data_IF_786488495835
#
_entry.id   IF_786488495835
#
_cell.length_a   1.000
_cell.length_b   1.000
_cell.length_c   1.000
_cell.angle_alpha   90.00
_cell.angle_beta   90.00
_cell.angle_gamma   90.00
#
_symmetry.space_group_name_H-M   'P 1'
#
loop_
_entity.id
_entity.type
_entity.pdbx_description
1 polymer ?
#
# COMPACT_ATOMS: atom_id res chain seq x y z
N UNK A 1 42.37 -32.59 49.80
CA UNK A 1 41.96 -32.33 48.49
C UNK A 1 40.34 -31.88 48.21
N UNK A 2 40.32 -30.87 47.29
CA UNK A 2 39.24 -31.04 46.45
C UNK A 2 39.27 -29.42 45.85
N UNK A 3 40.05 -29.26 45.26
CA UNK A 3 39.71 -28.10 43.87
C UNK A 3 38.91 -28.23 42.66
N UNK A 4 38.26 -27.20 43.01
CA UNK A 4 36.83 -26.67 42.34
C UNK A 4 37.42 -26.03 40.61
N UNK A 5 37.64 -27.05 39.82
CA UNK A 5 37.63 -26.36 38.39
C UNK A 5 36.04 -25.46 37.50
N UNK A 6 36.54 -23.92 37.40
CA UNK A 6 35.78 -22.76 36.40
C UNK A 6 35.85 -23.32 35.36
N UNK A 7 35.29 -24.03 34.35
CA UNK A 7 35.60 -23.87 33.05
C UNK A 7 34.71 -23.18 32.14
N UNK A 8 35.50 -21.72 31.81
CA UNK A 8 35.57 -20.52 30.80
C UNK A 8 35.09 -21.10 29.65
N UNK A 9 34.07 -21.19 28.72
CA UNK A 9 33.41 -21.36 27.72
C UNK A 9 34.07 -19.84 27.04
N UNK A 10 35.12 -20.02 26.30
CA UNK A 10 35.37 -19.37 25.44
C UNK A 10 34.58 -18.99 23.95
N UNK A 11 33.47 -18.56 23.84
CA UNK A 11 33.11 -18.28 22.51
C UNK A 11 34.17 -17.44 21.62
N UNK A 12 34.64 -18.32 20.42
CA UNK A 12 35.30 -17.49 19.05
C UNK A 12 34.02 -17.09 18.42
N UNK A 13 33.77 -15.74 18.78
CA UNK A 13 32.98 -15.08 17.95
C UNK A 13 33.81 -15.14 15.95
N UNK A 14 33.63 -15.99 15.04
CA UNK A 14 34.60 -15.80 13.80
C UNK A 14 33.66 -14.99 13.76
N UNK A 15 34.30 -13.30 13.29
CA UNK A 15 33.92 -12.73 12.47
C UNK A 15 34.43 -12.62 10.85
N UNK A 16 33.91 -13.17 10.17
CA UNK A 16 33.66 -13.48 8.97
C UNK A 16 34.08 -12.00 8.21
N UNK A 17 35.31 -12.03 8.08
CA UNK A 17 35.88 -10.86 6.95
C UNK A 17 35.36 -11.26 5.66
N UNK A 18 33.88 -10.49 5.11
CA UNK A 18 33.66 -10.21 4.17
C UNK A 18 34.65 -10.06 3.40
N UNK A 19 35.39 -10.67 2.33
CA UNK A 19 35.82 -10.03 1.27
C UNK A 19 34.93 -8.83 0.76
N UNK A 20 35.36 -7.84 0.32
CA UNK A 20 35.02 -6.49 -0.58
C UNK A 20 34.31 -7.47 -1.81
N UNK A 21 32.86 -7.49 -1.78
CA UNK A 21 32.26 -7.74 -2.94
C UNK A 21 32.54 -6.38 -3.78
N UNK A 22 33.58 -7.48 -5.09
CA UNK A 22 33.94 -6.47 -6.41
C UNK A 22 32.56 -6.15 -6.80
N UNK A 23 33.76 -4.83 -7.62
CA UNK A 23 32.23 -4.06 -8.03
C UNK A 23 31.66 -4.20 -9.00
N UNK A 24 30.26 -5.52 -8.95
CA UNK A 24 29.73 -6.37 -10.03
C UNK A 24 28.70 -4.94 -10.37
N UNK A 25 28.85 -5.12 -11.41
CA UNK A 25 27.89 -3.80 -12.11
C UNK A 25 26.38 -4.34 -11.49
N UNK A 26 25.49 -3.82 -11.62
CA UNK A 26 24.24 -3.84 -11.27
C UNK A 26 22.77 -4.47 -11.95
N UNK A 27 22.52 -5.45 -11.60
CA UNK A 27 22.30 -6.74 -12.15
C UNK A 27 20.41 -6.81 -11.96
N UNK A 28 19.09 -6.62 -12.71
CA UNK A 28 17.99 -6.59 -11.95
C UNK A 28 17.31 -7.99 -11.83
N UNK A 29 18.09 -8.91 -12.48
CA UNK A 29 17.84 -10.31 -12.21
C UNK A 29 18.84 -10.64 -10.52
N UNK A 30 19.70 -10.25 -10.79
CA UNK A 30 20.28 -10.83 -8.70
C UNK A 30 19.00 -9.70 -8.16
N UNK A 31 19.05 -8.35 -8.28
CA UNK A 31 18.37 -7.49 -7.58
C UNK A 31 16.94 -8.04 -7.14
N UNK A 32 16.06 -8.69 -7.90
CA UNK A 32 14.75 -9.34 -8.13
C UNK A 32 14.65 -10.53 -7.01
N UNK A 33 15.78 -11.51 -7.45
CA UNK A 33 16.12 -12.38 -6.45
C UNK A 33 16.24 -12.12 -4.86
N UNK A 34 17.23 -11.06 -4.65
CA UNK A 34 17.42 -10.84 -3.47
C UNK A 34 15.98 -10.04 -2.97
N UNK A 35 15.37 -9.81 -3.52
CA UNK A 35 13.61 -8.90 -3.12
C UNK A 35 13.25 -10.25 -2.90
N UNK A 36 13.06 -11.35 -3.95
CA UNK A 36 11.92 -12.26 -3.62
C UNK A 36 12.56 -13.01 -2.76
N UNK A 37 14.09 -13.14 -1.58
CA UNK A 37 14.12 -13.82 -1.10
C UNK A 37 13.92 -13.14 0.10
N UNK A 38 13.96 -11.91 0.29
CA UNK A 38 13.34 -11.18 1.55
C UNK A 38 11.62 -11.49 1.83
N UNK A 39 11.04 -10.86 1.14
CA UNK A 39 9.77 -11.71 0.72
C UNK A 39 9.43 -13.48 1.19
N UNK A 40 9.91 -13.81 0.80
CA UNK A 40 9.66 -15.50 0.68
C UNK A 40 10.91 -16.36 1.75
N UNK A 41 11.04 -15.61 2.86
CA UNK A 41 11.75 -16.15 4.30
C UNK A 41 11.85 -16.98 5.25
N UNK A 42 10.51 -17.54 4.85
CA UNK A 42 9.72 -18.25 6.00
C UNK A 42 10.13 -20.35 5.26
N UNK A 43 10.44 -20.99 6.13
CA UNK A 43 10.53 -22.30 5.91
C UNK A 43 9.12 -23.03 6.41
N UNK A 44 8.70 -24.37 5.47
CA UNK A 44 7.35 -24.79 5.88
C UNK A 44 7.25 -24.90 7.74
N UNK A 45 8.07 -25.24 8.03
CA UNK A 45 8.25 -25.32 9.71
C UNK A 45 7.46 -24.39 10.20
N UNK A 46 8.36 -23.09 10.06
CA UNK A 46 7.83 -21.65 10.34
C UNK A 46 6.37 -21.53 10.12
N UNK A 47 5.95 -21.69 9.09
CA UNK A 47 4.50 -21.47 8.45
C UNK A 47 3.84 -22.32 9.44
N UNK A 48 4.17 -23.61 9.60
CA UNK A 48 2.99 -24.68 10.64
C UNK A 48 2.93 -24.18 11.80
N UNK A 49 4.17 -23.51 12.40
CA UNK A 49 4.26 -23.55 14.03
C UNK A 49 3.05 -22.15 13.97
N UNK A 50 3.15 -21.11 12.98
CA UNK A 50 1.81 -20.22 13.29
C UNK A 50 0.76 -21.06 12.74
N UNK A 51 0.03 -21.77 11.77
CA UNK A 51 -1.08 -22.77 11.59
C UNK A 51 -1.64 -23.37 12.68
N UNK A 52 -0.37 -23.75 13.71
CA UNK A 52 -0.63 -24.61 15.18
C UNK A 52 -0.82 -23.73 15.89
N UNK A 53 -1.31 -22.52 16.13
CA UNK A 53 -2.18 -21.65 17.56
C UNK A 53 -3.43 -22.03 17.13
N UNK A 54 -4.13 -22.57 15.36
CA UNK A 54 -5.60 -22.54 15.30
C UNK A 54 -5.68 -23.60 15.16
N UNK A 55 -4.81 -24.24 14.72
CA UNK A 55 -5.16 -25.80 13.86
C UNK A 55 -3.97 -26.76 14.54
N UNK A 56 -4.13 -26.97 15.86
CA UNK A 56 -2.66 -27.76 16.20
C UNK A 56 -2.60 -29.25 15.63
N UNK A 57 -3.28 -29.96 15.00
CA UNK A 57 -3.08 -31.38 14.28
C UNK A 57 -2.83 -31.15 12.74
N UNK A 58 -2.53 -29.43 12.60
CA UNK A 58 -2.91 -29.73 10.80
C UNK A 58 -1.34 -30.60 10.24
N UNK A 59 -1.91 -31.13 8.92
CA UNK A 59 -1.17 -32.10 8.35
C UNK A 59 -0.24 -31.69 7.13
N UNK A 60 0.21 -32.58 6.53
CA UNK A 60 0.68 -31.89 5.46
C UNK A 60 -0.32 -32.32 4.16
N UNK A 61 -0.56 -32.66 4.01
CA UNK A 61 -1.41 -32.91 2.81
C UNK A 61 -2.49 -31.56 2.81
N UNK A 62 -3.36 -30.87 4.04
CA UNK A 62 -3.93 -29.70 4.07
C UNK A 62 -2.80 -28.23 3.92
N UNK A 63 -1.83 -28.48 4.16
CA UNK A 63 -0.10 -27.87 3.45
C UNK A 63 -0.57 -27.67 1.42
N UNK A 64 -0.28 -28.53 1.76
CA UNK A 64 -0.27 -29.07 -0.17
C UNK A 64 -1.31 -28.86 -0.76
N UNK A 65 -2.81 -28.85 0.00
CA UNK A 65 -4.39 -28.12 -0.44
C UNK A 65 -4.40 -26.70 -0.65
N UNK A 66 -3.54 -26.05 0.33
CA UNK A 66 -3.11 -24.48 0.98
C UNK A 66 -2.25 -24.15 -0.20
N UNK A 67 -1.25 -25.14 -0.72
CA UNK A 67 -0.52 -24.66 -1.87
C UNK A 67 -1.11 -24.71 -3.04
N UNK A 68 -2.06 -25.97 -3.29
CA UNK A 68 -2.31 -25.89 -4.54
C UNK A 68 -3.54 -24.55 -5.24
N UNK A 69 -4.21 -24.16 -3.96
CA UNK A 69 -5.23 -23.07 -3.68
C UNK A 69 -4.60 -21.68 -4.04
N UNK A 70 -3.08 -21.48 -4.01
CA UNK A 70 -2.67 -20.20 -3.27
C UNK A 70 -2.89 -19.56 -1.82
N UNK A 71 -3.62 -20.45 -1.15
CA UNK A 71 -4.21 -19.90 0.20
C UNK A 71 -2.91 -19.61 0.87
N UNK A 72 -1.60 -20.66 0.56
CA UNK A 72 -0.13 -20.15 0.99
C UNK A 72 0.91 -20.06 0.04
N UNK A 73 0.84 -19.11 -0.45
CA UNK A 73 2.03 -18.61 -1.12
C UNK A 73 3.48 -18.68 -1.18
N UNK A 74 4.04 -19.61 -2.27
CA UNK A 74 5.32 -19.93 -1.63
C UNK A 74 5.96 -20.11 -3.33
N UNK A 75 7.68 -20.14 -3.36
CA UNK A 75 8.19 -19.87 -4.13
C UNK A 75 9.66 -20.62 -4.06
N UNK A 76 10.24 -21.65 -5.38
CA UNK A 76 11.31 -22.37 -5.39
C UNK A 76 12.23 -20.99 -5.79
N UNK A 77 13.21 -20.85 -4.48
CA UNK A 77 14.50 -20.52 -4.52
C UNK A 77 15.67 -20.74 -4.44
N UNK A 78 16.25 -20.78 -5.07
CA UNK A 78 18.10 -21.69 -5.34
C UNK A 78 17.91 -22.74 -4.61
N UNK A 79 16.97 -23.67 -5.16
CA UNK A 79 16.70 -24.71 -4.91
C UNK A 79 15.35 -25.55 -4.13
N UNK A 80 15.72 -24.27 -2.80
CA UNK A 80 14.89 -24.46 -1.79
C UNK A 80 13.50 -24.02 -1.90
N UNK A 81 12.12 -24.49 -1.54
CA UNK A 81 10.67 -23.96 -1.07
C UNK A 81 10.63 -23.20 0.36
N UNK A 82 10.44 -21.98 0.09
CA UNK A 82 10.36 -20.87 1.15
C UNK A 82 8.67 -20.32 0.48
N UNK A 83 8.16 -19.77 1.86
CA UNK A 83 7.11 -19.06 2.01
C UNK A 83 6.82 -17.62 2.33
N UNK A 84 5.81 -17.40 2.02
CA UNK A 84 5.95 -15.75 1.67
C UNK A 84 5.88 -15.47 3.67
N UNK A 85 6.29 -13.92 3.88
CA UNK A 85 6.51 -13.89 5.04
C UNK A 85 5.46 -13.46 6.43
N UNK A 86 4.09 -13.04 4.91
CA UNK A 86 3.06 -13.40 5.85
C UNK A 86 2.59 -14.27 5.34
N UNK A 87 2.57 -15.94 4.87
CA UNK A 87 1.77 -16.96 4.33
C UNK A 87 0.74 -17.63 5.43
N UNK A 88 1.35 -17.66 6.94
CA UNK A 88 0.35 -18.34 8.13
C UNK A 88 -1.12 -17.25 8.61
N UNK A 89 -0.28 -16.06 8.60
CA UNK A 89 -1.41 -15.08 9.02
C UNK A 89 -2.52 -14.93 7.67
N UNK A 90 -1.97 -15.02 6.39
CA UNK A 90 -2.66 -14.64 5.10
C UNK A 90 -3.26 -15.71 5.32
N UNK A 91 -3.25 -17.04 5.15
CA UNK A 91 -4.18 -18.19 5.02
C UNK A 91 -5.11 -18.05 6.13
N UNK A 92 -5.50 -17.88 7.34
CA UNK A 92 -6.46 -17.13 7.87
C UNK A 92 -7.50 -15.75 7.94
N UNK A 93 -7.12 -15.52 6.27
CA UNK A 93 -7.47 -14.22 5.85
C UNK A 93 -8.27 -14.59 4.66
N UNK A 94 -7.85 -16.14 3.64
CA UNK A 94 -7.99 -16.25 2.80
C UNK A 94 -8.81 -17.25 2.49
N UNK A 95 -8.58 -18.12 3.38
CA UNK A 95 -9.37 -19.21 3.56
C UNK A 95 -10.48 -20.01 4.02
N UNK A 96 -11.50 -19.93 3.61
CA UNK A 96 -12.76 -19.26 4.37
C UNK A 96 -12.81 -20.29 5.85
N UNK A 97 -12.73 -21.47 5.66
CA UNK A 97 -12.54 -22.53 6.82
C UNK A 97 -11.50 -22.46 7.98
N UNK A 98 -10.43 -21.52 7.44
CA UNK A 98 -9.49 -21.30 8.61
C UNK A 98 -9.70 -19.93 9.19
N UNK A 99 -10.41 -19.02 8.39
CA UNK A 99 -10.92 -17.47 8.69
C UNK A 99 -11.83 -18.22 9.76
N UNK A 100 -12.97 -19.16 9.79
CA UNK A 100 -13.97 -19.31 10.73
C UNK A 100 -13.70 -19.89 11.87
N UNK A 101 -12.88 -20.41 11.44
CA UNK A 101 -11.74 -21.57 12.79
C UNK A 101 -11.01 -20.34 13.88
N UNK A 102 -10.46 -19.25 13.14
CA UNK A 102 -9.84 -18.30 13.86
C UNK A 102 -11.03 -17.13 14.28
N UNK A 103 -11.50 -17.32 14.07
CA UNK A 103 -13.05 -16.06 14.52
C UNK A 103 -13.61 -16.73 15.75
N UNK A 104 -13.89 -18.10 15.30
CA UNK A 104 -14.30 -18.81 16.58
C UNK A 104 -13.66 -18.74 17.75
N UNK A 105 -12.01 -18.85 17.52
CA UNK A 105 -11.23 -18.23 18.84
C UNK A 105 -11.62 -17.29 19.18
N UNK A 106 -11.19 -16.28 18.57
CA UNK A 106 -10.69 -15.19 18.90
C UNK A 106 -12.05 -13.65 19.05
N UNK A 107 -13.05 -14.17 18.29
CA UNK A 107 -14.28 -13.18 18.10
C UNK A 107 -14.18 -12.55 17.30
N UNK A 108 -15.41 -12.03 17.13
CA UNK A 108 -15.58 -10.66 15.63
C UNK A 108 -14.75 -9.28 16.68
N UNK A 109 -14.39 -8.74 15.92
CA UNK A 109 -14.34 -7.28 16.67
C UNK A 109 -13.93 -6.31 15.24
N UNK A 110 -14.45 -5.36 15.24
CA UNK A 110 -13.88 -4.42 14.43
C UNK A 110 -12.83 -3.89 14.25
N UNK A 111 -11.76 -3.77 13.50
CA UNK A 111 -10.04 -2.81 13.47
C UNK A 111 -10.55 -1.49 13.84
N UNK A 112 -9.46 -0.59 14.09
CA UNK A 112 -9.26 0.43 14.59
C UNK A 112 -10.04 1.38 13.70
N UNK A 113 -9.36 0.91 12.34
CA UNK A 113 -10.08 2.43 11.53
C UNK A 113 -11.55 1.91 11.31
N UNK A 114 -12.31 0.76 11.33
CA UNK A 114 -13.32 0.61 11.10
C UNK A 114 -14.61 0.93 12.20
N UNK A 115 -13.68 0.90 13.43
CA UNK A 115 -14.41 1.78 14.65
C UNK A 115 -14.32 3.36 14.73
N UNK A 116 -13.46 3.73 13.75
CA UNK A 116 -13.49 4.98 13.50
C UNK A 116 -14.36 5.39 12.59
N UNK A 117 -14.79 4.72 11.45
CA UNK A 117 -15.56 4.59 9.74
C UNK A 117 -16.99 4.49 10.61
N UNK A 118 -17.08 3.83 11.29
CA UNK A 118 -18.48 3.68 11.66
C UNK A 118 -19.31 5.16 12.24
N UNK A 119 -18.72 5.70 12.53
CA UNK A 119 -19.00 7.04 13.26
C UNK A 119 -18.69 8.01 12.34
N UNK A 120 -17.30 8.32 11.51
CA UNK A 120 -17.28 9.09 10.34
C UNK A 120 -18.00 9.00 9.03
N UNK A 121 -18.49 8.04 8.66
CA UNK A 121 -18.72 7.83 7.64
C UNK A 121 -20.37 8.55 7.64
N UNK A 122 -21.41 8.02 8.24
CA UNK A 122 -21.92 9.19 8.68
C UNK A 122 -22.31 10.13 8.74
N UNK A 123 -21.48 10.90 9.22
CA UNK A 123 -20.87 12.40 9.90
C UNK A 123 -21.25 13.07 8.93
N UNK A 124 -20.06 12.51 7.65
CA UNK A 124 -19.99 13.11 6.27
C UNK A 124 -21.23 13.18 5.28
N UNK A 125 -21.74 11.57 5.55
CA UNK A 125 -23.25 11.78 4.66
C UNK A 125 -23.96 13.01 4.94
N UNK A 126 -24.08 12.68 6.30
CA UNK A 126 -25.02 14.12 6.74
C UNK A 126 -24.99 15.30 6.66
N UNK A 127 -23.37 15.48 6.72
CA UNK A 127 -23.38 16.83 6.61
C UNK A 127 -22.75 17.36 4.89
N UNK A 128 -22.68 16.31 3.90
CA UNK A 128 -22.94 16.56 2.72
C UNK A 128 -23.89 16.99 2.58
N UNK A 129 -25.37 16.14 2.53
CA UNK A 129 -26.49 15.97 2.25
C UNK A 129 -27.51 17.49 2.58
N UNK A 130 -26.75 17.98 3.90
CA UNK A 130 -27.33 19.39 4.96
C UNK A 130 -26.65 20.24 4.11
N UNK A 131 -25.74 20.20 3.53
CA UNK A 131 -24.39 21.69 3.30
C UNK A 131 -24.51 21.67 1.30
N UNK A 132 -25.04 20.43 1.36
CA UNK A 132 -24.71 20.31 -0.82
C UNK A 132 -23.40 20.29 -1.18
N UNK A 133 -22.26 20.26 -0.19
CA UNK A 133 -21.21 20.18 -0.90
C UNK A 133 -20.30 18.74 -0.23
N UNK A 134 -19.59 18.20 -1.35
CA UNK A 134 -18.94 16.58 -1.43
C UNK A 134 -18.18 16.97 -0.31
N UNK A 135 -17.47 17.88 -0.07
CA UNK A 135 -16.44 17.67 0.96
C UNK A 135 -16.81 18.08 2.42
N UNK A 136 -16.71 17.65 3.23
CA UNK A 136 -16.94 17.73 4.76
C UNK A 136 -15.94 17.53 5.88
N UNK A 137 -16.66 17.49 7.02
CA UNK A 137 -15.41 16.90 8.36
C UNK A 137 -14.64 17.02 8.40
N UNK A 138 -13.70 18.23 8.92
CA UNK A 138 -12.24 18.44 8.42
C UNK A 138 -11.84 18.21 9.81
N UNK A 139 -10.16 17.04 9.43
CA UNK A 139 -9.73 16.73 10.54
C UNK A 139 -7.92 17.23 10.29
N UNK A 140 -7.75 17.88 11.24
CA UNK A 140 -6.78 18.64 11.41
C UNK A 140 -5.12 17.82 12.22
N UNK A 141 -3.94 17.59 11.08
CA UNK A 141 -3.33 16.92 12.12
C UNK A 141 -1.59 17.44 11.76
N UNK A 142 -1.19 17.02 12.83
CA UNK A 142 0.17 17.38 13.18
C UNK A 142 1.10 16.13 12.74
N UNK A 143 1.82 15.60 12.09
CA UNK A 143 2.36 14.31 11.23
C UNK A 143 4.02 15.18 11.55
N UNK A 144 5.27 14.15 12.34
CA UNK A 144 6.32 14.17 12.34
C UNK A 144 6.44 13.06 11.56
N UNK A 145 7.11 12.42 10.23
CA UNK A 145 7.81 11.40 9.70
C UNK A 145 8.84 11.46 9.95
N UNK A 146 9.70 10.27 10.46
CA UNK A 146 11.10 9.83 10.99
C UNK A 146 10.96 8.77 9.57
N UNK A 147 12.40 8.84 9.43
CA UNK A 147 13.30 7.44 8.64
C UNK A 147 15.07 7.59 9.21
N UNK A 148 14.91 6.50 9.63
CA UNK A 148 16.34 5.63 10.03
C UNK A 148 16.88 4.76 9.21
N UNK A 149 18.08 5.11 8.91
CA UNK A 149 18.97 4.47 7.90
C UNK A 149 20.14 3.46 8.97
N UNK A 150 19.98 2.41 8.96
CA UNK A 150 20.61 1.25 10.01
C UNK A 150 22.48 1.88 10.22
N UNK A 151 22.78 1.78 11.49
CA UNK A 151 23.90 2.07 12.08
C UNK A 151 25.30 1.20 11.21
N UNK A 152 26.55 2.20 10.12
CA UNK A 152 26.85 1.11 9.38
C UNK A 152 26.33 0.80 7.95
N UNK A 153 25.10 1.12 7.95
CA UNK A 153 24.56 0.75 6.15
C UNK A 153 25.03 1.38 5.39
N UNK A 154 25.39 2.44 5.35
CA UNK A 154 26.45 2.98 4.72
C UNK A 154 27.72 3.77 5.42
N UNK A 155 29.07 3.70 4.13
CA UNK A 155 30.23 3.90 4.98
C UNK A 155 30.64 5.27 5.65
N UNK A 156 31.10 5.12 6.48
CA UNK A 156 31.37 6.99 7.42
C UNK A 156 31.51 7.78 6.52
N UNK A 157 31.59 9.23 6.78
CA UNK A 157 31.34 9.98 5.60
C UNK A 157 30.87 9.70 3.90
N UNK A 158 30.12 9.03 3.97
CA UNK A 158 29.59 9.02 2.43
C UNK A 158 27.97 10.10 2.76
N UNK A 159 27.38 10.08 1.44
CA UNK A 159 26.81 11.11 1.20
C UNK A 159 25.52 10.12 1.12
N UNK A 160 24.14 10.08 1.92
CA UNK A 160 23.00 9.73 2.03
C UNK A 160 22.21 10.44 1.14
N UNK A 161 21.78 9.86 0.23
CA UNK A 161 20.38 10.49 -0.38
C UNK A 161 18.43 10.47 0.35
N UNK A 162 17.73 11.54 0.78
CA UNK A 162 16.59 10.74 1.12
C UNK A 162 15.45 11.48 0.43
N UNK A 163 14.77 10.74 0.17
CA UNK A 163 13.26 11.53 -0.32
C UNK A 163 12.24 10.87 1.11
N UNK A 164 11.11 11.89 1.73
CA UNK A 164 10.48 11.07 2.51
C UNK A 164 8.95 11.82 1.95
N UNK A 165 7.67 11.10 2.43
CA UNK A 165 6.68 11.46 2.17
C UNK A 165 5.83 12.67 2.35
N UNK A 166 5.58 13.87 1.53
CA UNK A 166 5.20 14.99 1.93
C UNK A 166 3.87 15.04 1.74
N UNK A 167 3.01 15.91 2.19
CA UNK A 167 1.29 15.39 1.59
C UNK A 167 1.28 16.76 0.91
N UNK A 168 0.63 16.68 -0.13
CA UNK A 168 0.15 17.16 -1.65
C UNK A 168 -0.45 18.28 -1.36
N UNK A 169 -0.32 19.51 -1.67
CA UNK A 169 -0.88 21.05 -1.40
C UNK A 169 -2.21 21.10 -2.70
N UNK A 170 -2.82 20.42 -3.68
CA UNK A 170 -2.98 20.25 -5.09
C UNK A 170 -4.57 19.53 -4.73
N UNK A 171 -4.75 19.02 -3.93
CA UNK A 171 -6.14 18.59 -3.64
C UNK A 171 -6.99 19.05 -2.82
N UNK A 172 -8.19 18.94 -3.41
CA UNK A 172 -9.52 19.84 -2.52
C UNK A 172 -9.84 19.30 -1.54
N UNK A 173 -9.58 17.87 -0.91
CA UNK A 173 -9.71 17.58 0.51
C UNK A 173 -8.62 17.42 0.98
N UNK A 174 -7.84 17.99 0.59
CA UNK A 174 -6.64 17.90 1.81
C UNK A 174 -5.67 19.19 1.47
N UNK A 175 -5.85 20.13 2.50
CA UNK A 175 -5.59 21.78 2.93
C UNK A 175 -4.77 22.30 3.68
N UNK A 176 -5.03 23.38 3.53
CA UNK A 176 -3.95 24.02 4.78
C UNK A 176 -2.81 23.31 4.73
N UNK A 177 -1.78 22.79 4.31
CA UNK A 177 -0.65 22.06 4.13
C UNK A 177 0.17 23.23 4.81
N UNK A 178 1.11 22.74 5.81
CA UNK A 178 1.71 24.37 6.41
C UNK A 178 3.28 23.11 6.85
N UNK A 179 4.39 23.77 6.33
CA UNK A 179 5.69 22.75 6.43
C UNK A 179 6.03 23.47 8.32
N UNK A 180 6.97 22.29 9.09
CA UNK A 180 7.00 23.11 10.45
C UNK A 180 8.77 23.16 10.62
N UNK A 181 8.91 21.74 10.12
CA UNK A 181 10.50 21.78 10.62
C UNK A 181 10.60 20.80 9.72
N UNK A 182 12.20 20.61 9.20
CA UNK A 182 13.04 19.01 8.89
C UNK A 182 14.45 19.17 9.59
N UNK A 183 14.92 17.37 9.50
CA UNK A 183 15.79 17.60 10.53
C UNK A 183 17.67 18.02 9.63
N UNK A 184 17.47 18.40 8.61
CA UNK A 184 18.54 19.10 7.94
C UNK A 184 17.88 20.33 7.71
N UNK A 185 19.28 21.16 7.13
CA UNK A 185 18.67 22.77 6.90
C UNK A 185 18.59 22.78 5.15
N UNK A 186 19.16 22.04 4.83
CA UNK A 186 19.29 21.68 3.26
C UNK A 186 18.59 20.89 3.17
N UNK A 187 17.20 21.31 2.36
CA UNK A 187 16.32 20.59 1.73
C UNK A 187 15.27 20.74 0.56
N UNK A 188 14.66 19.94 -0.27
CA UNK A 188 13.90 20.25 -1.37
C UNK A 188 12.44 19.84 -1.96
N UNK A 189 11.58 20.35 -1.85
CA UNK A 189 10.30 19.51 -2.03
C UNK A 189 10.36 19.67 -3.62
N UNK A 190 9.53 18.33 -4.07
CA UNK A 190 9.21 18.29 -5.17
C UNK A 190 8.33 19.16 -5.58
N UNK A 191 8.69 19.45 -7.23
CA UNK A 191 7.58 20.51 -7.82
C UNK A 191 6.22 19.80 -7.79
N UNK A 192 5.75 20.88 -7.91
CA UNK A 192 3.65 20.24 -7.73
C UNK A 192 3.03 19.53 -8.75
N UNK A 193 3.58 19.57 -10.08
CA UNK A 193 3.32 19.07 -11.27
C UNK A 193 3.67 17.32 -11.25
N UNK A 194 5.13 17.09 -10.03
CA UNK A 194 5.40 15.71 -9.83
C UNK A 194 4.25 15.13 -8.79
N UNK A 195 3.95 13.81 -9.68
CA UNK A 195 2.87 13.31 -9.12
C UNK A 195 3.40 12.33 -7.86
N UNK A 196 4.10 12.34 -7.77
CA UNK A 196 5.00 11.92 -6.23
C UNK A 196 5.38 13.03 -5.34
N UNK A 197 4.81 13.44 -4.32
CA UNK A 197 5.20 14.40 -3.42
C UNK A 197 5.86 14.33 -2.07
N UNK A 198 7.37 14.87 -2.19
CA UNK A 198 8.85 14.26 -1.69
C UNK A 198 9.08 15.68 -0.88
N UNK A 199 9.94 15.26 0.45
CA UNK A 199 10.87 16.71 0.74
C UNK A 199 11.97 14.92 0.67
N UNK A 200 13.14 16.08 0.13
CA UNK A 200 14.52 15.90 -0.25
C UNK A 200 15.29 16.24 0.28
N UNK A 201 16.39 15.29 1.04
CA UNK A 201 17.11 15.96 2.36
C UNK A 201 18.61 14.92 1.76
N UNK A 202 19.99 15.51 2.54
CA UNK A 202 20.94 14.83 2.43
C UNK A 202 21.76 14.85 3.42
N UNK A 203 22.40 13.68 3.47
CA UNK A 203 23.39 13.98 5.15
C UNK A 203 24.21 13.04 4.88
N UNK A 204 25.40 12.96 5.75
CA UNK A 204 26.89 12.07 5.76
C UNK A 204 26.57 11.27 6.78
N UNK A 205 26.55 9.76 6.52
CA UNK A 205 26.73 8.60 7.46
C UNK A 205 28.06 8.66 8.36
N UNK A 206 27.70 8.72 9.69
CA UNK A 206 28.80 8.55 11.04
C UNK A 206 29.12 7.30 11.14
N UNK A 207 30.48 7.51 11.53
CA UNK A 207 30.90 5.74 12.38
C UNK A 207 30.01 5.79 13.58
N UNK A 208 29.60 4.18 13.57
CA UNK A 208 28.42 3.93 14.92
C UNK A 208 27.36 4.44 15.70
N UNK A 209 26.92 5.27 14.63
CA UNK A 209 25.40 5.97 14.47
C UNK A 209 24.60 5.14 13.50
N UNK A 210 23.02 5.55 13.58
CA UNK A 210 21.87 5.66 12.59
C UNK A 210 22.01 7.02 11.90
N UNK A 211 21.50 6.82 10.33
CA UNK A 211 21.40 8.31 10.18
C UNK A 211 20.10 8.09 10.41
N UNK A 212 19.54 9.40 11.03
CA UNK A 212 18.12 9.90 10.86
C UNK A 212 18.16 11.12 9.89
N UNK A 213 16.74 11.00 9.63
CA UNK A 213 16.13 12.11 8.50
C UNK A 213 14.65 12.49 9.22
N UNK A 214 14.12 13.56 8.74
CA UNK A 214 12.98 13.67 9.63
C UNK A 214 12.48 14.99 8.70
N UNK A 215 10.83 15.04 8.98
CA UNK A 215 10.33 16.42 8.87
C UNK A 215 8.45 16.86 9.84
N UNK A 216 8.64 17.60 10.25
CA UNK A 216 7.58 18.17 10.32
C UNK A 216 6.40 18.70 10.02
N UNK A 217 4.86 18.13 9.74
CA UNK A 217 3.89 19.56 8.66
C UNK A 217 2.80 19.23 9.50
N UNK A 218 2.14 19.66 9.19
CA UNK A 218 0.30 19.78 9.48
C UNK A 218 -0.42 20.06 7.98
N UNK A 219 -1.25 19.47 8.25
CA UNK A 219 -2.47 19.68 7.22
C UNK A 219 -3.64 19.15 7.94
N UNK A 220 -4.84 19.98 6.86
CA UNK A 220 -6.24 19.46 7.08
C UNK A 220 -6.66 18.24 5.79
N UNK A 221 -7.09 16.79 6.77
CA UNK A 221 -7.98 16.11 5.79
C UNK A 221 -9.55 16.49 6.00
N UNK A 222 -10.31 16.12 4.84
CA UNK A 222 -11.91 16.40 4.88
C UNK A 222 -12.15 15.02 4.50
N UNK A 223 -13.31 14.50 4.73
CA UNK A 223 -14.31 13.43 4.06
C UNK A 223 -14.80 14.00 2.60
N UNK A 224 -14.41 12.90 1.69
CA UNK A 224 -15.45 13.21 0.44
C UNK A 224 -16.74 12.39 0.34
N UNK A 225 -17.82 12.48 -0.20
CA UNK A 225 -18.95 11.70 -0.71
C UNK A 225 -19.62 12.42 -1.25
N UNK A 226 -19.90 11.76 -2.41
CA UNK A 226 -20.79 12.00 -3.67
C UNK A 226 -22.02 10.89 -3.76
N UNK A 227 -23.72 11.84 -3.46
CA UNK A 227 -24.44 11.11 -3.95
C UNK A 227 -24.44 10.33 -5.13
N UNK A 228 -24.23 10.17 -5.73
CA UNK A 228 -23.68 9.09 -7.32
C UNK A 228 -25.02 8.40 -7.30
N UNK A 229 -26.08 9.46 -8.39
CA UNK A 229 -26.83 8.68 -9.03
C UNK A 229 -26.77 8.25 -10.43
N UNK A 230 -27.28 7.56 -10.98
CA UNK A 230 -26.62 6.80 -12.51
C UNK A 230 -27.51 7.89 -13.67
N UNK A 231 -28.44 8.97 -13.47
CA UNK A 231 -28.99 10.07 -13.95
C UNK A 231 -27.75 10.92 -13.73
N UNK A 232 -27.27 11.33 -12.93
CA UNK A 232 -26.10 12.24 -13.00
C UNK A 232 -25.16 12.37 -14.11
N UNK A 233 -24.84 11.07 -14.30
CA UNK A 233 -23.61 10.70 -15.45
C UNK A 233 -24.16 10.71 -16.60
N UNK A 234 -22.86 11.39 -17.71
CA UNK A 234 -23.52 11.92 -18.46
C UNK A 234 -22.85 11.24 -19.91
N UNK A 235 -22.88 10.65 -21.28
CA UNK A 235 -22.32 10.33 -21.95
C UNK A 235 -20.70 10.69 -21.72
N UNK A 236 -19.53 9.90 -22.28
CA UNK A 236 -18.75 10.74 -21.94
C UNK A 236 -18.01 11.27 -23.65
N UNK A 237 -17.56 12.64 -23.38
CA UNK A 237 -16.67 12.83 -24.98
C UNK A 237 -15.17 12.00 -24.90
N UNK A 238 -15.34 10.90 -25.93
CA UNK A 238 -14.26 9.91 -25.87
C UNK A 238 -12.87 10.48 -26.37
N UNK A 239 -13.01 11.58 -27.17
CA UNK A 239 -12.33 12.74 -27.78
C UNK A 239 -11.01 13.31 -26.77
N UNK A 240 -11.86 13.59 -25.81
CA UNK A 240 -11.44 14.50 -24.60
C UNK A 240 -10.00 14.08 -24.28
N UNK A 241 -8.75 14.79 -24.03
CA UNK A 241 -7.26 14.25 -23.40
C UNK A 241 -7.60 13.40 -22.38
N UNK A 242 -8.49 13.75 -21.32
CA UNK A 242 -8.52 13.18 -19.72
C UNK A 242 -8.87 11.62 -20.24
N UNK A 243 -10.55 11.67 -21.32
CA UNK A 243 -10.74 10.16 -21.39
C UNK A 243 -9.69 9.23 -22.44
N UNK A 244 -9.19 9.83 -23.27
CA UNK A 244 -8.34 9.46 -23.65
C UNK A 244 -7.04 8.68 -22.25
N UNK A 245 -6.27 9.52 -21.87
CA UNK A 245 -5.08 9.15 -20.70
C UNK A 245 -5.59 8.29 -19.90
N UNK A 246 -6.66 8.13 -19.05
CA UNK A 246 -7.10 7.55 -17.75
C UNK A 246 -8.36 6.86 -18.66
N UNK A 247 -8.38 6.08 -19.61
CA UNK A 247 -9.13 4.78 -20.36
C UNK A 247 -7.44 4.42 -20.96
N UNK A 248 -6.71 4.50 -21.36
CA UNK A 248 -5.58 3.99 -22.14
C UNK A 248 -5.10 2.55 -20.79
N UNK A 249 -4.52 1.95 -21.50
CA UNK A 249 -3.41 0.88 -21.32
C UNK A 249 -2.23 1.79 -20.75
N UNK A 250 -1.31 1.18 -19.68
CA UNK A 250 -0.44 1.72 -19.52
C UNK A 250 0.98 0.67 -18.78
N UNK A 251 1.80 0.40 -19.22
CA UNK A 251 2.59 -0.71 -19.31
C UNK A 251 2.90 -0.96 -17.59
N UNK A 252 3.45 -2.31 -17.25
CA UNK A 252 3.42 -2.98 -16.24
C UNK A 252 2.52 -3.12 -15.39
N UNK A 253 1.78 -2.24 -14.58
CA UNK A 253 0.29 -2.28 -13.78
C UNK A 253 -0.85 -1.82 -14.47
N UNK A 254 -1.08 -1.25 -15.58
CA UNK A 254 -2.57 -0.91 -16.16
C UNK A 254 -2.43 -2.50 -17.70
N UNK A 255 -2.20 -3.12 -17.70
CA UNK A 255 -2.07 -3.86 -19.31
C UNK A 255 -3.58 -4.79 -19.20
N UNK A 256 -4.01 -4.71 -20.09
CA UNK A 256 -5.24 -4.81 -20.72
C UNK A 256 -5.01 -6.31 -21.48
N UNK A 257 -4.94 -7.36 -20.80
CA UNK A 257 -4.39 -8.61 -21.01
C UNK A 257 -6.06 -9.05 -21.82
N UNK A 258 -5.94 -9.95 -22.30
CA UNK A 258 -7.11 -10.73 -22.87
C UNK A 258 -8.06 -11.41 -21.31
N UNK A 259 -7.15 -12.22 -20.80
CA UNK A 259 -8.42 -12.42 -19.51
C UNK A 259 -8.69 -11.59 -18.98
N UNK A 260 -8.67 -10.18 -18.75
CA UNK A 260 -8.84 -8.85 -18.24
C UNK A 260 -9.98 -8.37 -19.05
N UNK A 261 -9.43 -8.49 -19.97
CA UNK A 261 -11.04 -7.56 -21.13
C UNK A 261 -11.62 -8.74 -21.15
N UNK A 262 -12.02 -9.89 -20.86
CA UNK A 262 -13.20 -10.57 -20.84
C UNK A 262 -13.80 -10.45 -20.01
N UNK A 263 -12.94 -10.54 -18.66
CA UNK A 263 -13.51 -9.93 -17.68
C UNK A 263 -14.44 -9.13 -17.23
N UNK A 264 -13.76 -7.40 -17.78
CA UNK A 264 -14.62 -6.90 -17.69
C UNK A 264 -15.69 -6.38 -18.53
N UNK A 265 -15.85 -7.31 -19.92
CA UNK A 265 -16.78 -7.26 -20.79
C UNK A 265 -18.05 -8.20 -19.86
N UNK A 266 -17.83 -9.14 -19.25
CA UNK A 266 -18.60 -10.22 -18.55
C UNK A 266 -19.20 -9.28 -17.56
N UNK A 267 -18.43 -8.93 -16.72
CA UNK A 267 -18.78 -7.77 -15.37
C UNK A 267 -19.93 -7.01 -15.96
N UNK A 268 -19.68 -5.93 -17.29
CA UNK A 268 -20.47 -4.76 -17.52
C UNK A 268 -21.55 -5.43 -18.13
N UNK A 269 -21.57 -6.73 -18.66
CA UNK A 269 -22.57 -7.12 -19.85
C UNK A 269 -23.89 -6.80 -19.89
N UNK A 270 -24.47 -5.71 -20.82
CA UNK A 270 -25.88 -5.38 -20.84
C UNK A 270 -25.89 -3.61 -19.92
N UNK A 271 -25.04 -3.46 -19.62
CA UNK A 271 -24.80 -2.19 -18.66
C UNK A 271 -24.22 -0.92 -19.64
N UNK A 272 -24.50 -0.17 -19.46
CA UNK A 272 -24.44 1.46 -20.43
C UNK A 272 -23.72 2.34 -19.42
N UNK A 273 -24.94 2.37 -18.24
CA UNK A 273 -24.12 3.49 -17.33
C UNK A 273 -22.89 3.44 -16.71
N UNK A 274 -22.07 4.58 -16.82
CA UNK A 274 -20.91 3.94 -16.37
C UNK A 274 -20.62 3.85 -14.80
N UNK A 275 -21.14 4.44 -13.74
CA UNK A 275 -21.50 4.35 -12.13
C UNK A 275 -21.92 2.97 -12.42
N UNK A 276 -22.59 2.55 -13.32
CA UNK A 276 -23.39 1.20 -12.53
C UNK A 276 -22.21 -0.34 -12.92
N UNK A 277 -21.36 0.41 -13.70
CA UNK A 277 -20.55 -0.44 -14.38
C UNK A 277 -19.72 -0.53 -13.52
N UNK A 278 -18.89 0.38 -13.14
CA UNK A 278 -18.12 0.40 -11.73
C UNK A 278 -18.45 0.08 -10.62
N UNK A 279 -20.13 0.06 -10.47
CA UNK A 279 -20.51 -0.53 -8.65
C UNK A 279 -20.39 -1.90 -9.54
N UNK A 280 -20.74 -2.56 -10.77
CA UNK A 280 -20.93 -3.73 -11.14
C UNK A 280 -18.78 -4.32 -10.44
N UNK A 281 -18.73 -3.86 -11.04
CA UNK A 281 -16.88 -3.97 -11.08
C UNK A 281 -16.24 -3.95 -9.34
N UNK A 282 -16.88 -2.99 -8.57
CA UNK A 282 -16.51 -2.74 -7.64
C UNK A 282 -16.93 -3.68 -6.42
N UNK A 283 -18.07 -4.15 -6.33
CA UNK A 283 -19.21 -5.27 -6.20
C UNK A 283 -18.50 -6.98 -5.97
N UNK A 284 -18.14 -7.01 -7.49
CA UNK A 284 -17.38 -8.36 -7.48
C UNK A 284 -16.12 -8.57 -6.89
N UNK A 285 -15.11 -7.27 -6.89
CA UNK A 285 -13.92 -7.87 -6.18
C UNK A 285 -14.36 -7.57 -4.91
N UNK A 286 -14.83 -6.77 -4.61
CA UNK A 286 -15.50 -7.23 -2.99
C UNK A 286 -16.07 -8.67 -2.29
N UNK A 287 -16.61 -8.81 -3.20
CA UNK A 287 -17.28 -10.17 -2.75
C UNK A 287 -16.16 -11.56 -3.29
N UNK A 288 -14.99 -11.03 -4.20
CA UNK A 288 -13.84 -12.50 -4.45
C UNK A 288 -12.75 -12.29 -4.03
N UNK A 289 -12.22 -11.23 -3.76
CA UNK A 289 -11.32 -10.88 -3.21
C UNK A 289 -11.05 -9.99 -1.88
N UNK A 290 -10.83 -11.02 -0.59
CA UNK A 290 -10.15 -10.91 0.23
C UNK A 290 -9.09 -10.30 0.51
N UNK A 291 -8.69 -9.28 2.04
CA UNK A 291 -7.78 -8.28 1.51
C UNK A 291 -6.81 -9.22 2.67
N UNK A 292 -5.48 -9.36 2.35
CA UNK A 292 -4.46 -9.97 3.16
C UNK A 292 -3.19 -9.14 2.38
N UNK A 293 -1.84 -9.43 3.23
CA UNK A 293 -0.63 -8.74 3.14
C UNK A 293 -0.07 -9.21 1.53
N UNK A 294 0.27 -8.06 1.29
CA UNK A 294 0.80 -7.76 -0.36
C UNK A 294 2.92 -8.65 -0.39
N UNK A 295 3.32 -9.64 -0.76
CA UNK A 295 4.98 -9.14 -1.06
C UNK A 295 4.79 -7.91 -1.57
N UNK A 296 5.95 -7.23 -1.59
CA UNK A 296 6.65 -6.24 -2.50
C UNK A 296 6.30 -5.61 -3.65
N UNK A 297 5.75 -4.83 -4.27
CA UNK A 297 4.98 -4.74 -5.64
C UNK A 297 6.04 -4.65 -6.80
N UNK A 298 7.37 -4.25 -6.49
CA UNK A 298 8.77 -4.37 -7.04
C UNK A 298 9.01 -5.61 -7.36
N UNK A 299 8.35 -6.94 -6.84
CA UNK A 299 8.12 -8.22 -7.26
C UNK A 299 7.36 -8.72 -8.08
N UNK A 300 6.14 -7.68 -8.41
CA UNK A 300 5.23 -8.28 -9.38
C UNK A 300 4.98 -7.24 -10.77
N UNK A 301 5.42 -8.18 -11.91
CA UNK A 301 5.20 -7.51 -13.27
C UNK A 301 3.32 -6.80 -13.55
N UNK A 302 2.75 -7.44 -13.29
CA UNK A 302 1.47 -7.19 -13.63
C UNK A 302 0.56 -7.29 -12.41
N UNK A 303 -0.05 -6.50 -11.43
CA UNK A 303 -0.21 -6.78 -10.48
C UNK A 303 -2.09 -7.17 -10.38
N UNK A 304 -2.25 -6.74 -11.30
CA UNK A 304 -4.34 -7.19 -11.60
C UNK A 304 -4.33 -8.49 -11.86
N UNK A 305 -3.23 -9.15 -12.79
CA UNK A 305 -3.12 -10.46 -13.00
C UNK A 305 -2.79 -11.60 -11.77
N UNK A 306 -2.12 -11.15 -11.10
CA UNK A 306 -1.56 -11.21 -9.38
C UNK A 306 -2.64 -11.69 -8.67
N UNK A 307 -3.57 -10.30 -9.05
CA UNK A 307 -4.30 -10.30 -8.19
C UNK A 307 -5.47 -11.74 -8.28
N UNK A 308 -5.84 -11.91 -9.50
CA UNK A 308 -6.85 -12.74 -10.12
C UNK A 308 -5.91 -14.39 -9.61
N UNK A 309 -4.88 -14.16 -10.08
CA UNK A 309 -3.99 -15.68 -9.56
C UNK A 309 -4.12 -16.07 -7.76
N UNK A 310 -3.91 -15.05 -7.52
CA UNK A 310 -3.58 -15.31 -5.60
C UNK A 310 -4.89 -15.34 -5.09
N UNK A 311 -6.29 -14.66 -5.78
CA UNK A 311 -7.75 -14.85 -5.08
C UNK A 311 -7.43 -14.02 -4.15
N UNK A 312 -6.49 -13.02 -3.70
CA UNK A 312 -6.42 -12.26 -2.57
C UNK A 312 -5.74 -10.57 -2.85
N UNK A 313 -5.77 -9.78 -2.24
CA UNK A 313 -4.97 -8.73 -2.48
C UNK A 313 -4.88 -7.79 -1.53
N UNK A 314 -3.92 -6.63 -1.04
CA UNK A 314 -4.22 -5.64 -0.06
C UNK A 314 -4.50 -4.39 -1.46
N UNK A 315 -4.42 -3.00 -0.50
CA UNK A 315 -5.12 -1.95 -0.80
C UNK A 315 -4.97 -1.63 -2.20
N UNK A 316 -3.00 -1.62 -2.54
CA UNK A 316 -3.03 -1.12 -3.65
C UNK A 316 -3.49 -2.33 -5.49
N UNK A 317 -3.19 -3.48 -4.86
CA UNK A 317 -3.32 -4.85 -5.67
C UNK A 317 -5.31 -4.12 -6.00
N UNK A 318 -6.09 -4.52 -5.16
CA UNK A 318 -7.39 -4.54 -5.48
C UNK A 318 -7.66 -3.50 -6.33
N UNK A 319 -7.02 -2.04 -5.71
CA UNK A 319 -7.06 -0.53 -6.38
C UNK A 319 -6.88 -0.84 -8.01
N UNK A 320 -5.36 -1.51 -8.12
CA UNK A 320 -5.10 -1.48 -9.45
C UNK A 320 -6.19 -2.51 -10.18
N UNK A 321 -6.71 -3.44 -9.83
CA UNK A 321 -7.31 -4.10 -10.43
C UNK A 321 -8.91 -3.76 -10.64
N UNK A 322 -8.94 -2.58 -9.97
CA UNK A 322 -10.69 -2.03 -10.30
C UNK A 322 -9.97 -0.97 -11.19
N UNK A 323 -9.25 -0.27 -11.29
CA UNK A 323 -8.58 0.60 -12.03
C UNK A 323 -8.55 0.13 -13.57
N UNK A 324 -7.90 -1.13 -13.89
CA UNK A 324 -7.44 -2.02 -15.10
C UNK A 324 -8.86 -2.23 -15.18
N UNK A 325 -9.94 -2.73 -14.47
CA UNK A 325 -11.44 -3.04 -15.30
C UNK A 325 -12.25 -2.23 -15.59
N UNK A 326 -11.84 -0.94 -14.85
CA UNK A 326 -12.77 0.09 -15.37
C UNK A 326 -11.98 0.92 -16.57
N UNK A 327 -11.12 1.04 -16.63
CA UNK A 327 -10.28 1.52 -17.97
C UNK A 327 -10.76 0.63 -19.17
N UNK A 328 -10.32 -0.23 -18.59
CA UNK A 328 -11.04 -1.40 -20.01
C UNK A 328 -12.44 -1.04 -20.17
N UNK A 329 -13.50 -1.30 -19.76
CA UNK A 329 -14.49 -0.37 -19.73
C UNK A 329 -14.94 0.67 -19.97
N UNK A 330 -14.00 1.22 -20.37
CA UNK A 330 -14.54 3.02 -20.88
C UNK A 330 -14.90 4.05 -19.53
N UNK A 331 -14.05 3.73 -18.86
CA UNK A 331 -14.61 4.83 -17.30
C UNK A 331 -13.47 4.87 -17.18
N UNK A 332 -13.01 6.07 -17.20
CA UNK A 332 -11.70 7.16 -16.64
C UNK A 332 -11.63 6.93 -15.12
N UNK A 333 -9.97 6.55 -14.61
CA UNK A 333 -9.80 6.25 -13.62
C UNK A 333 -8.32 6.55 -13.04
N UNK A 334 -8.07 6.90 -12.37
CA UNK A 334 -6.63 6.42 -11.60
C UNK A 334 -6.23 6.67 -10.44
N UNK A 335 -4.93 5.86 -9.93
CA UNK A 335 -4.76 5.45 -8.84
C UNK A 335 -3.84 6.67 -8.07
N UNK A 336 -4.50 6.81 -6.78
CA UNK A 336 -3.57 7.46 -5.32
C UNK A 336 -3.05 7.00 -4.51
N UNK A 337 -2.14 7.34 -3.72
CA UNK A 337 -1.85 6.64 -2.53
C UNK A 337 -0.99 7.60 -1.51
N UNK A 338 -1.19 6.97 -0.06
CA UNK A 338 -0.71 7.64 0.63
C UNK A 338 -1.06 7.03 2.21
N UNK A 339 -1.25 7.61 2.64
CA UNK A 339 -1.74 7.12 4.49
C UNK A 339 -3.16 6.88 4.51
N UNK A 340 -3.81 6.06 5.59
CA UNK A 340 -4.50 6.31 5.91
C UNK A 340 -4.22 6.80 7.76
N UNK A 341 -5.29 7.47 8.48
CA UNK A 341 -4.47 8.42 9.33
C UNK A 341 -5.56 8.12 10.35
N UNK A 342 -6.01 7.00 11.27
CA UNK A 342 -7.27 6.94 11.88
C UNK A 342 -6.58 7.07 12.83
N UNK A 343 -6.96 7.75 14.14
CA UNK A 343 -6.92 7.77 15.41
C UNK A 343 -6.44 6.30 15.80
N UNK A 344 -4.53 6.06 16.51
CA UNK A 344 -4.18 4.73 16.82
C UNK A 344 -4.26 3.82 15.85
N UNK A 345 -4.78 3.86 14.51
CA UNK A 345 -4.72 2.81 13.72
C UNK A 345 -4.37 3.83 11.78
N UNK A 346 -3.19 4.35 12.00
CA UNK A 346 -2.60 4.58 10.69
C UNK A 346 -1.67 3.44 10.26
N UNK A 347 -1.90 3.56 8.94
CA UNK A 347 -0.99 2.51 8.03
C UNK A 347 -0.70 3.72 6.72
N UNK A 348 -0.03 2.67 5.90
CA UNK A 348 0.17 2.85 4.12
C UNK A 348 -1.31 2.42 3.89
N UNK A 349 -1.74 3.55 3.08
CA UNK A 349 -3.44 2.95 1.85
C UNK A 349 -2.68 3.36 0.39
N UNK A 350 -3.45 2.94 -0.08
CA UNK A 350 -3.89 3.09 -1.68
C UNK A 350 -4.85 2.93 -1.97
N UNK A 351 -5.89 3.87 -3.25
CA UNK A 351 -7.23 3.67 -3.31
C UNK A 351 -6.91 4.50 -4.93
N UNK A 352 -8.13 4.24 -5.57
CA UNK A 352 -8.55 4.97 -6.61
C UNK A 352 -9.10 6.34 -6.39
N UNK A 353 -9.66 7.29 -7.93
CA UNK A 353 -10.30 8.20 -8.12
C UNK A 353 -10.91 7.47 -9.67
N UNK A 354 -12.13 7.85 -9.62
CA UNK A 354 -13.46 7.66 -10.92
C UNK A 354 -13.73 8.93 -11.60
N UNK A 355 -13.73 9.05 -12.83
CA UNK A 355 -14.07 10.41 -13.52
C UNK A 355 -15.79 9.72 -13.62
N UNK A 356 -17.00 10.75 -13.40
CA UNK A 356 -18.04 10.53 -14.53
C UNK A 356 -18.19 11.81 -14.81
N UNK A 357 -18.69 11.73 -16.31
CA UNK A 357 -19.00 12.80 -16.53
C UNK A 357 -20.05 13.85 -16.21
N UNK A 358 -20.45 14.81 -16.10
CA UNK A 358 -21.30 15.41 -15.44
C UNK A 358 -20.82 15.41 -13.90
N UNK A 359 -20.33 14.79 -13.13
CA UNK A 359 -20.16 14.51 -11.38
C UNK A 359 -18.37 15.19 -11.68
N UNK A 360 -17.29 14.94 -12.53
CA UNK A 360 -16.03 14.56 -11.84
C UNK A 360 -15.60 13.41 -11.38
N UNK A 361 -14.02 13.84 -10.83
CA UNK A 361 -13.22 12.83 -10.04
C UNK A 361 -13.94 12.56 -8.57
N UNK A 362 -14.46 11.46 -8.33
CA UNK A 362 -14.86 11.02 -7.38
C UNK A 362 -13.55 9.96 -6.75
N UNK A 363 -13.55 9.59 -5.26
CA UNK A 363 -12.53 8.87 -4.70
C UNK A 363 -13.16 7.22 -4.51
N UNK A 364 -12.84 6.40 -4.78
CA UNK A 364 -13.07 4.80 -4.86
C UNK A 364 -12.14 4.00 -3.75
N UNK A 365 -12.31 3.59 -3.11
CA UNK A 365 -11.44 2.54 -2.15
C UNK A 365 -12.17 0.84 -1.94
N UNK A 366 -11.49 0.68 -2.96
CA UNK A 366 -11.67 -0.78 -3.19
C UNK A 366 -11.17 -1.78 -1.84
N UNK A 367 -10.65 -1.49 -1.19
CA UNK A 367 -9.87 -2.06 0.35
C UNK A 367 -10.54 -1.95 1.23
N UNK A 368 -11.34 -0.48 1.39
CA UNK A 368 -12.94 -0.53 2.44
C UNK A 368 -13.91 -1.58 2.19
N UNK A 369 -14.15 -0.97 1.03
CA UNK A 369 -14.72 -1.45 0.51
C UNK A 369 -16.48 -1.68 0.51
N UNK A 370 -17.50 -2.34 0.93
CA UNK A 370 -18.72 -2.92 1.40
C UNK A 370 -18.42 -2.82 2.75
N UNK A 371 -18.46 -1.88 3.75
CA UNK A 371 -18.27 -1.83 5.28
C UNK A 371 -19.46 -2.68 6.29
N UNK A 372 -19.12 -4.02 6.41
CA UNK A 372 -20.02 -4.44 7.72
C UNK A 372 -20.49 -4.13 8.74
N UNK A 373 -20.22 -3.26 8.85
CA UNK A 373 -20.82 -2.24 10.35
C UNK A 373 -22.24 -1.41 9.35
N UNK A 374 -21.93 -1.14 7.90
CA UNK A 374 -23.05 0.11 7.26
C UNK A 374 -24.18 -0.60 7.22
N UNK A 375 -25.17 0.60 7.75
CA UNK A 375 -26.67 0.26 8.73
C UNK A 375 -27.63 0.45 7.09
N UNK A 376 -27.19 1.07 6.22
CA UNK A 376 -27.62 1.78 4.92
C UNK A 376 -26.68 1.21 3.62
N UNK A 377 -27.61 1.45 2.65
CA UNK A 377 -27.58 1.47 1.41
C UNK A 377 -25.88 2.80 1.02
N UNK A 378 -26.15 4.11 1.30
CA UNK A 378 -25.70 4.91 1.52
C UNK A 378 -24.15 4.86 2.43
N UNK A 379 -24.12 4.08 3.47
CA UNK A 379 -22.90 3.34 4.50
C UNK A 379 -22.02 2.53 3.47
N UNK A 380 -23.16 1.60 3.18
CA UNK A 380 -22.45 0.35 2.30
C UNK A 380 -21.57 0.64 1.00
N UNK A 381 -22.71 1.73 0.36
CA UNK A 381 -21.60 2.19 -1.12
C UNK A 381 -20.88 3.32 -0.60
N UNK A 382 -20.40 3.73 0.37
CA UNK A 382 -19.95 4.74 0.90
C UNK A 382 -18.19 4.96 -0.32
N UNK A 383 -17.62 3.91 0.03
CA UNK A 383 -16.53 3.78 -0.46
C UNK A 383 -16.68 3.56 -1.91
N UNK A 384 -17.63 3.87 -2.94
CA UNK A 384 -17.45 4.04 -4.54
C UNK A 384 -18.50 5.05 -4.58
N UNK A 385 -17.50 6.06 -4.78
CA UNK A 385 -17.47 7.81 -4.86
C UNK A 385 -17.84 8.58 -3.57
N UNK A 386 -17.02 7.92 -2.46
CA UNK A 386 -16.46 8.52 -0.94
C UNK A 386 -14.92 8.03 -0.17
N UNK A 387 -14.67 9.09 0.18
CA UNK A 387 -13.43 8.76 1.18
C UNK A 387 -13.43 9.70 2.24
N UNK A 388 -13.13 8.37 3.42
CA UNK A 388 -13.05 9.17 4.73
C UNK A 388 -12.69 10.58 5.11
N UNK A 389 -12.58 10.98 6.41
CA UNK A 389 -11.95 12.21 7.03
C UNK A 389 -10.34 11.99 7.30
N UNK A 390 -9.87 10.74 7.40
CA UNK A 390 -8.48 10.13 7.80
C UNK A 390 -7.37 9.72 6.31
N UNK A 391 -7.29 10.39 5.64
CA UNK A 391 -6.40 10.67 4.11
C UNK A 391 -5.36 11.24 4.77
N UNK A 392 -4.07 11.04 3.80
CA UNK A 392 -2.89 11.63 3.56
C UNK A 392 -2.99 11.38 2.56
N UNK A 393 -3.14 12.24 1.18
CA UNK A 393 -2.44 12.24 -0.02
C UNK A 393 -1.21 12.35 -0.43
N UNK A 394 -0.26 11.35 -0.80
CA UNK A 394 0.65 11.88 -1.39
C UNK A 394 1.17 11.80 -3.01
N UNK A 395 0.60 10.67 -3.92
CA UNK A 395 0.68 10.42 -4.73
C UNK A 395 -0.79 10.60 -5.30
N UNK A 396 -0.96 11.06 -6.57
CA UNK A 396 -1.32 11.36 -7.95
C UNK A 396 -1.43 9.51 -9.22
N UNK A 397 -0.60 9.38 -9.20
CA UNK A 397 0.07 8.68 -10.16
C UNK A 397 0.69 7.49 -9.64
N UNK A 398 0.86 6.13 -9.96
CA UNK A 398 1.42 4.75 -9.51
C UNK A 398 2.71 4.85 -10.68
N UNK A 399 4.19 4.84 -10.02
CA UNK A 399 5.55 4.21 -10.65
C UNK A 399 5.97 5.27 -11.14
N UNK A 400 5.79 6.83 -10.70
CA UNK A 400 6.20 8.16 -11.32
C UNK A 400 7.70 8.53 -10.73
N UNK A 401 8.18 9.31 -11.56
CA UNK A 401 9.72 9.33 -11.09
C UNK A 401 9.70 10.41 -9.47
N UNK A 402 10.81 10.22 -9.13
CA UNK A 402 11.00 11.48 -7.93
C UNK A 402 12.09 12.44 -8.43
N UNK A 403 11.85 13.85 -7.24
CA UNK A 403 12.44 15.17 -7.83
C UNK A 403 13.50 14.89 -6.65
N UNK A 404 14.65 15.51 -6.60
CA UNK A 404 15.59 14.92 -7.52
C UNK A 404 15.83 13.44 -7.79
N UNK A 405 16.05 13.09 -9.43
CA UNK A 405 16.03 11.60 -9.49
C UNK A 405 16.81 10.76 -9.02
N UNK A 406 16.70 9.99 -8.56
CA UNK A 406 16.86 8.52 -8.24
C UNK A 406 17.97 7.77 -9.15
N UNK A 407 19.23 7.45 -8.72
CA UNK A 407 20.40 6.71 -9.35
C UNK A 407 19.77 5.12 -9.71
N UNK A 408 19.15 4.86 -8.38
CA UNK A 408 19.44 3.12 -8.32
C UNK A 408 17.88 3.00 -8.26
N UNK A 409 17.12 1.80 -8.69
CA UNK A 409 15.87 1.39 -9.06
C UNK A 409 15.66 1.39 -7.23
N UNK A 410 14.18 1.57 -7.34
CA UNK A 410 13.49 1.82 -6.36
C UNK A 410 13.00 0.85 -5.31
N UNK A 411 12.88 0.80 -3.72
CA UNK A 411 12.77 0.06 -2.90
C UNK A 411 11.31 -0.38 -3.31
N UNK A 412 10.29 0.64 -3.45
CA UNK A 412 8.62 0.50 -4.24
C UNK A 412 8.56 0.23 -5.51
N UNK A 413 8.29 0.23 -6.43
CA UNK A 413 8.02 0.54 -7.74
C UNK A 413 6.42 1.52 -7.91
N UNK A 414 5.98 1.10 -7.29
CA UNK A 414 4.35 1.48 -7.51
C UNK A 414 4.25 3.18 -7.02
N UNK A 415 3.47 2.97 -5.47
CA UNK A 415 3.60 3.84 -4.56
C UNK A 415 4.99 3.95 -3.76
N UNK A 416 4.84 5.85 -3.33
CA UNK A 416 6.09 6.30 -2.89
C UNK A 416 5.28 6.60 -1.00
N UNK A 417 5.47 5.73 0.30
CA UNK A 417 4.77 5.78 1.03
C UNK A 417 5.83 6.10 2.45
N UNK A 418 6.66 4.90 1.80
CA UNK A 418 7.77 4.84 3.15
C UNK A 418 8.79 5.50 3.17
N UNK A 419 8.65 6.36 1.94
CA UNK A 419 10.29 7.11 1.57
C UNK A 419 11.20 6.21 0.84
N UNK A 420 12.27 6.70 0.18
CA UNK A 420 13.50 6.20 -0.26
C UNK A 420 14.89 6.75 0.19
N UNK A 421 15.77 5.58 -0.08
CA UNK A 421 17.22 5.95 0.16
C UNK A 421 18.02 5.72 -0.49
N UNK A 422 19.10 6.17 -0.90
CA UNK A 422 20.59 5.71 -2.08
C UNK A 422 21.47 6.55 -1.51
N UNK A 423 22.86 6.00 -1.95
CA UNK A 423 24.07 6.25 -1.99
C UNK A 423 25.15 6.27 -3.39
N UNK A 424 25.83 6.86 -2.85
CA UNK A 424 27.03 6.51 -4.12
C UNK A 424 27.33 4.87 -4.57
N UNK A 425 26.73 4.06 -3.45
CA UNK A 425 27.09 2.25 -3.84
C UNK A 425 25.78 1.71 -3.81
N UNK A 426 24.64 2.13 -4.00
CA UNK A 426 23.24 1.93 -4.04
C UNK A 426 21.88 2.01 -3.86
N UNK A 427 21.34 1.83 -4.21
CA UNK A 427 19.65 1.67 -3.29
C UNK A 427 20.27 1.30 -2.31
N UNK A 428 19.24 2.31 -0.80
CA UNK A 428 18.86 1.18 0.42
C UNK A 428 17.83 0.56 0.53
N UNK A 429 17.01 -0.97 0.49
CA UNK A 429 16.48 -1.56 0.92
C UNK A 429 15.67 -1.50 1.94
N UNK A 430 14.88 -1.82 2.44
CA UNK A 430 13.48 -1.68 2.99
C UNK A 430 13.92 -2.53 4.24
N UNK A 431 15.06 -3.77 4.54
CA UNK A 431 15.56 -4.03 5.24
C UNK A 431 16.84 -3.35 5.74
N UNK A 432 17.40 -2.01 5.52
CA UNK A 432 18.30 -1.65 5.78
C UNK A 432 18.19 -0.34 6.66
N UNK A 433 16.71 -0.09 6.54
CA UNK A 433 16.12 1.26 7.38
C UNK A 433 14.98 0.77 7.93
N UNK A 434 14.51 1.99 8.75
CA UNK A 434 12.92 1.66 9.39
C UNK A 434 12.55 3.07 9.10
N UNK A 435 11.24 3.27 9.19
CA UNK A 435 10.38 4.67 9.36
C UNK A 435 9.07 4.20 10.65
N UNK A 436 9.07 5.60 11.20
CA UNK A 436 8.13 6.22 12.03
C UNK A 436 7.55 7.41 12.04
N UNK A 437 5.88 7.23 12.32
CA UNK A 437 5.38 8.19 12.10
C UNK A 437 4.30 8.51 13.47
N UNK A 438 4.86 9.94 13.90
CA UNK A 438 4.08 10.24 15.53
C UNK A 438 3.02 11.59 14.68
N UNK A 439 1.63 11.45 15.60
CA UNK A 439 0.69 11.95 14.85
C UNK A 439 -0.06 12.93 16.05
N UNK A 440 0.16 13.98 15.92
CA UNK A 440 -0.91 14.77 17.07
C UNK A 440 -2.03 15.07 15.92
N UNK A 441 -3.47 14.76 16.58
CA UNK A 441 -4.73 15.04 16.47
C UNK A 441 -5.06 16.17 16.95
N UNK A 442 -5.29 17.29 16.31
CA UNK A 442 -4.88 18.98 16.68
C UNK A 442 -6.55 19.69 16.91
N UNK A 443 -7.38 18.85 15.76
CA UNK A 443 -8.99 19.12 16.51
C UNK A 443 -9.89 17.85 16.49
N UNK A 444 -9.26 17.07 17.57
CA UNK A 444 -10.01 15.48 17.56
C UNK A 444 -10.92 15.44 18.61
#
# INVERSE_FOLDING_TARGET
MKNLLYTVFLFVFVSACGTKPENKPYSWDDDLHQRLLTDFCLTESQVKDYIRKYLPDVTDEQMRQWEASNALEYMMLDGEKRYFRNAGPNLFRVDSACYDVKIAKEGTALSGSEKVNKENLPEIITAVQKNGKAIAVPKRMRVTYTLTVDTNAVPAGKLIRCWLPYPRKDQARQRDVKFVSASEPEYVFSPQDCRHSTLYMEKRAVKGEPTVFSETFEYTSCGEWHNLRPEDVRPYDTTAPLYKEYTAEREKHIVFSPRLRELAARLTAGETNPYLKAKRIFCWINDNFPWASAREYSTIENIPEYVLDNRHGDCGQVSLLFITLCRISGIPAHFQSGFMMHPRAWNLHDWAEVYFEGVGWVPVDQSFGMPAFARNADEKFFFLGGIDSWRMIVNTDYGMPLVPEKKYPRSETVDFQRGEVEWEGGNLYFPQWSYHMEIDYLNY
#
